data_IF_428784084321
#
_entry.id   IF_428784084321
#
_cell.length_a   1.000
_cell.length_b   1.000
_cell.length_c   1.000
_cell.angle_alpha   90.00
_cell.angle_beta   90.00
_cell.angle_gamma   90.00
#
_symmetry.space_group_name_H-M   'P 1'
#
loop_
_entity.id
_entity.type
_entity.pdbx_description
1 polymer ?
#
# COMPACT_ATOMS: atom_id res chain seq x y z
N UNK A 1 17.35 -34.60 44.87
CA UNK A 1 16.64 -35.32 43.78
C UNK A 1 15.55 -34.18 43.26
N UNK A 2 15.29 -33.02 43.02
CA UNK A 2 14.32 -31.67 42.74
C UNK A 2 13.77 -32.18 41.68
N UNK A 3 12.28 -32.20 41.52
CA UNK A 3 11.52 -32.03 40.65
C UNK A 3 11.27 -30.75 40.59
N UNK A 4 11.51 -29.82 39.54
CA UNK A 4 10.84 -28.73 39.55
C UNK A 4 9.29 -28.78 38.36
N UNK A 5 8.22 -29.03 39.04
CA UNK A 5 7.25 -28.85 38.06
C UNK A 5 7.37 -27.84 37.24
N UNK A 6 7.09 -27.19 36.28
CA UNK A 6 6.89 -26.27 35.37
C UNK A 6 5.45 -26.23 35.02
N UNK A 7 4.29 -25.43 36.08
CA UNK A 7 2.83 -25.18 36.07
C UNK A 7 3.30 -24.80 34.43
N UNK A 8 2.54 -26.16 32.90
CA UNK A 8 1.82 -24.85 32.21
C UNK A 8 0.32 -24.61 32.87
N UNK A 9 0.32 -23.50 32.70
CA UNK A 9 -1.09 -22.56 32.43
C UNK A 9 -1.82 -23.13 31.60
N UNK A 10 -2.96 -23.57 31.40
CA UNK A 10 -3.62 -24.18 30.29
C UNK A 10 -4.18 -22.42 30.13
N UNK A 11 -3.78 -22.53 29.17
CA UNK A 11 -4.49 -20.75 28.32
C UNK A 11 -6.13 -22.11 27.65
N UNK A 12 -6.84 -21.07 28.79
CA UNK A 12 -8.46 -22.00 28.45
C UNK A 12 -9.02 -20.96 27.16
N UNK A 13 -9.11 -21.95 26.05
CA UNK A 13 -9.51 -20.87 24.57
C UNK A 13 -10.75 -20.39 24.53
N UNK A 14 -11.60 -21.01 25.64
CA UNK A 14 -13.01 -20.34 25.97
C UNK A 14 -12.61 -18.45 26.87
N UNK A 15 -11.51 -18.24 26.55
CA UNK A 15 -11.29 -17.13 27.09
C UNK A 15 -10.83 -15.41 26.07
N UNK A 16 -10.64 -16.23 24.63
CA UNK A 16 -10.41 -15.56 23.77
C UNK A 16 -12.02 -15.26 23.22
N UNK A 17 -12.46 -13.90 23.66
CA UNK A 17 -13.41 -13.58 23.00
C UNK A 17 -12.91 -12.64 21.44
N UNK A 18 -13.26 -13.38 20.86
CA UNK A 18 -13.10 -13.56 19.23
C UNK A 18 -14.30 -12.63 18.97
N UNK A 19 -13.51 -11.27 19.04
CA UNK A 19 -14.30 -9.73 18.56
C UNK A 19 -14.62 -10.37 16.87
N UNK A 20 -15.50 -11.28 16.50
CA UNK A 20 -15.89 -11.64 15.30
C UNK A 20 -17.15 -10.15 15.23
N UNK A 21 -16.41 -9.10 14.33
CA UNK A 21 -16.66 -8.46 13.64
C UNK A 21 -16.62 -9.16 12.05
N UNK A 22 -17.20 -9.78 12.11
CA UNK A 22 -17.55 -10.49 10.37
C UNK A 22 -18.08 -9.46 9.45
N UNK A 23 -17.49 -8.63 9.37
CA UNK A 23 -17.37 -7.19 8.02
C UNK A 23 -16.49 -8.44 7.00
N UNK A 24 -16.32 -8.53 6.29
CA UNK A 24 -15.69 -8.65 5.08
C UNK A 24 -15.04 -7.65 4.84
N UNK A 25 -14.10 -7.55 4.41
CA UNK A 25 -12.88 -6.72 4.07
C UNK A 25 -13.50 -6.00 3.07
N UNK A 26 -13.59 -4.18 3.60
CA UNK A 26 -14.40 -3.18 2.09
C UNK A 26 -12.86 -3.59 1.19
N UNK A 27 -14.41 -3.78 0.17
CA UNK A 27 -13.30 -3.66 -1.33
C UNK A 27 -13.66 -2.19 -1.85
N UNK A 28 -12.90 -1.62 -2.24
CA UNK A 28 -13.03 -0.38 -3.27
C UNK A 28 -13.28 -1.15 -5.05
N UNK A 29 -14.25 -0.76 -5.28
CA UNK A 29 -13.98 -0.87 -7.28
C UNK A 29 -13.04 -0.10 -7.62
N UNK A 30 -12.69 -0.78 -9.03
CA UNK A 30 -12.00 0.30 -9.74
C UNK A 30 -12.65 1.26 -9.98
N UNK A 31 -13.65 1.84 -10.25
CA UNK A 31 -14.32 2.90 -10.52
C UNK A 31 -13.94 3.87 -9.51
N UNK A 32 -14.23 3.50 -8.26
CA UNK A 32 -13.79 4.34 -6.99
C UNK A 32 -12.35 4.44 -6.29
N UNK A 33 -11.57 3.51 -6.70
CA UNK A 33 -10.17 3.73 -7.06
C UNK A 33 -9.55 5.01 -7.94
N UNK A 34 -10.00 4.98 -9.02
CA UNK A 34 -9.55 6.05 -10.17
C UNK A 34 -10.41 6.69 -9.61
N UNK A 35 -11.65 7.10 -9.29
CA UNK A 35 -12.07 8.79 -8.84
C UNK A 35 -10.94 8.96 -7.43
N UNK A 36 -10.51 8.36 -6.46
CA UNK A 36 -9.48 8.52 -6.01
C UNK A 36 -8.39 8.77 -6.03
N UNK A 37 -7.64 8.74 -7.29
CA UNK A 37 -6.50 9.14 -8.12
C UNK A 37 -6.89 10.54 -8.75
N UNK A 38 -8.16 10.60 -9.22
CA UNK A 38 -8.51 11.56 -10.31
C UNK A 38 -8.88 12.68 -9.56
N UNK A 39 -9.07 12.49 -8.24
CA UNK A 39 -9.22 13.67 -7.40
C UNK A 39 -8.20 14.66 -7.34
N UNK A 40 -7.32 14.81 -7.32
CA UNK A 40 -5.82 15.24 -7.35
C UNK A 40 -5.40 15.10 -9.08
N UNK A 41 -4.78 16.83 -9.48
CA UNK A 41 -3.98 16.79 -10.67
C UNK A 41 -2.58 17.03 -10.52
N UNK A 42 -2.39 17.37 -11.68
CA UNK A 42 -0.36 17.15 -11.75
C UNK A 42 -0.21 19.04 -11.58
N UNK A 43 -0.65 20.17 -10.89
CA UNK A 43 -1.11 21.67 -10.94
C UNK A 43 0.44 21.53 -10.08
N UNK A 44 0.23 21.04 -8.81
CA UNK A 44 1.17 21.58 -7.98
C UNK A 44 1.82 20.12 -7.38
N UNK A 45 3.34 20.31 -6.90
CA UNK A 45 3.87 19.35 -5.89
C UNK A 45 3.02 18.34 -4.89
N UNK A 46 1.91 18.99 -4.12
CA UNK A 46 1.47 18.31 -3.29
C UNK A 46 0.14 17.31 -3.74
N UNK A 47 -0.40 18.18 -4.53
CA UNK A 47 -1.42 17.45 -5.78
C UNK A 47 -0.79 16.13 -6.47
N UNK A 48 0.19 16.34 -6.56
CA UNK A 48 0.90 15.25 -7.94
C UNK A 48 1.08 14.36 -7.05
N UNK A 49 2.04 14.73 -6.16
CA UNK A 49 2.76 13.61 -4.55
C UNK A 49 1.22 12.81 -4.72
N UNK A 50 -0.05 13.82 -3.75
CA UNK A 50 -1.10 12.75 -3.51
C UNK A 50 -1.35 11.64 -4.51
N UNK A 51 -1.92 12.20 -5.47
CA UNK A 51 -2.00 11.46 -6.72
C UNK A 51 -1.21 9.85 -7.11
N UNK A 52 0.04 10.11 -7.03
CA UNK A 52 0.93 9.12 -7.38
C UNK A 52 0.88 8.42 -6.26
N UNK A 53 1.03 8.77 -5.01
CA UNK A 53 0.78 7.93 -3.91
C UNK A 53 0.01 7.22 -3.85
N UNK A 54 -1.23 7.59 -3.92
CA UNK A 54 -2.56 6.71 -4.44
C UNK A 54 -2.48 5.35 -5.41
N UNK A 55 -1.58 6.38 -6.52
CA UNK A 55 -1.75 4.80 -7.47
C UNK A 55 -0.65 4.37 -6.94
N UNK A 56 0.66 4.65 -6.58
CA UNK A 56 1.51 3.55 -6.14
C UNK A 56 0.66 2.52 -5.24
N UNK A 57 -0.02 2.92 -4.16
CA UNK A 57 -0.40 2.01 -3.30
C UNK A 57 -1.52 0.68 -3.85
N UNK A 58 -1.90 1.25 -4.61
CA UNK A 58 -3.04 0.46 -5.22
C UNK A 58 -2.32 -0.24 -6.30
N UNK A 59 -1.55 0.03 -7.66
CA UNK A 59 -0.84 -0.77 -8.67
C UNK A 59 0.20 -1.04 -7.99
N UNK A 60 0.92 -1.32 -6.79
CA UNK A 60 2.16 -1.68 -6.66
C UNK A 60 1.54 -3.32 -5.35
N UNK A 61 0.04 -2.88 -4.90
CA UNK A 61 -0.11 -3.08 -3.52
C UNK A 61 0.86 -3.42 -2.40
N UNK A 62 2.05 -1.92 -2.17
CA UNK A 62 2.36 -2.31 -1.51
C UNK A 62 2.11 -1.89 0.24
N UNK A 63 2.46 -2.07 1.33
CA UNK A 63 2.54 -1.63 2.43
C UNK A 63 2.58 -0.20 2.69
N UNK A 64 2.08 0.33 3.33
CA UNK A 64 2.21 1.93 4.27
C UNK A 64 3.59 1.93 4.15
N UNK A 65 4.21 1.58 4.71
CA UNK A 65 5.25 1.39 5.37
C UNK A 65 6.53 1.07 4.24
N UNK A 66 6.49 0.28 3.28
CA UNK A 66 7.35 0.09 2.01
C UNK A 66 7.20 1.14 1.28
N UNK A 67 6.03 1.85 1.13
CA UNK A 67 5.66 2.92 0.28
C UNK A 67 6.59 4.32 0.86
N UNK A 68 6.70 4.46 2.57
CA UNK A 68 7.27 5.96 2.80
C UNK A 68 9.07 5.63 2.93
N UNK A 69 9.33 4.34 2.86
CA UNK A 69 10.72 4.26 2.32
C UNK A 69 10.86 3.90 0.77
N UNK A 70 10.03 4.15 -0.19
CA UNK A 70 10.57 3.93 -1.62
C UNK A 70 12.00 5.28 -1.29
N UNK A 71 12.65 5.07 -2.38
CA UNK A 71 13.46 5.96 -2.83
C UNK A 71 13.44 6.09 -4.28
N UNK A 72 14.22 7.25 -4.89
CA UNK A 72 14.48 7.60 -6.15
C UNK A 72 14.88 6.22 -6.87
N UNK A 73 16.37 6.04 -6.24
CA UNK A 73 17.32 4.76 -6.71
C UNK A 73 16.22 2.83 -7.16
N UNK A 74 14.91 3.14 -6.36
CA UNK A 74 14.46 2.17 -6.39
C UNK A 74 13.12 2.06 -7.43
N UNK A 75 13.57 3.05 -8.56
CA UNK A 75 12.45 3.59 -9.62
C UNK A 75 13.23 3.21 -10.65
N UNK A 76 12.40 1.78 -11.92
CA UNK A 76 13.65 2.17 -12.92
C UNK A 76 12.33 2.29 -13.73
N UNK A 77 12.69 3.75 -14.55
CA UNK A 77 11.91 4.31 -15.43
C UNK A 77 11.79 3.84 -17.08
N UNK A 78 13.05 3.05 -17.39
CA UNK A 78 13.28 2.79 -18.16
C UNK A 78 12.70 1.27 -18.95
N UNK A 79 13.09 0.60 -17.63
CA UNK A 79 12.91 -0.93 -17.90
C UNK A 79 11.01 -1.45 -16.77
N UNK A 80 10.64 0.47 -16.18
CA UNK A 80 9.29 0.06 -15.87
C UNK A 80 9.38 -1.08 -14.78
N UNK A 81 10.11 -0.73 -13.79
CA UNK A 81 9.87 -1.33 -12.53
C UNK A 81 9.94 -0.38 -11.04
N UNK A 82 9.71 -0.82 -9.88
CA UNK A 82 9.55 -0.94 -8.80
C UNK A 82 10.46 -1.89 -7.53
N UNK A 83 11.37 -1.25 -7.15
CA UNK A 83 11.68 -2.39 -6.24
C UNK A 83 11.40 -2.01 -5.01
N UNK A 84 10.91 -3.03 -4.60
CA UNK A 84 10.00 -2.89 -2.90
C UNK A 84 11.31 -2.88 -1.95
N UNK A 85 10.86 -2.98 -0.47
CA UNK A 85 11.50 -3.09 0.24
C UNK A 85 10.61 -3.73 1.51
N UNK A 86 10.61 -5.39 1.61
CA UNK A 86 9.98 -5.89 2.53
C UNK A 86 10.29 -6.24 3.86
N UNK A 87 9.89 -6.99 5.34
CA UNK A 87 10.13 -7.51 5.90
C UNK A 87 11.39 -7.99 5.85
N UNK A 88 12.66 -8.12 6.65
CA UNK A 88 13.82 -8.96 6.64
C UNK A 88 15.02 -8.52 5.81
N UNK A 89 14.93 -7.27 4.91
CA UNK A 89 15.53 -6.79 3.93
C UNK A 89 15.26 -7.39 2.56
N UNK A 90 14.32 -8.20 2.15
CA UNK A 90 13.97 -8.92 1.23
C UNK A 90 13.20 -7.69 0.70
N UNK A 91 13.64 -7.92 -0.91
CA UNK A 91 13.46 -7.19 -1.78
C UNK A 91 12.03 -7.68 -2.78
N UNK A 92 10.84 -7.11 -3.46
CA UNK A 92 10.51 -7.56 -4.95
C UNK A 92 10.39 -6.14 -5.83
N UNK A 93 10.51 -6.74 -6.42
CA UNK A 93 10.18 -6.28 -8.08
C UNK A 93 8.48 -5.90 -8.61
N UNK A 94 8.09 -5.11 -8.41
CA UNK A 94 6.37 -4.74 -9.19
C UNK A 94 6.70 -4.06 -10.19
N UNK A 95 5.83 -4.26 -11.52
CA UNK A 95 5.73 -3.73 -12.93
C UNK A 95 5.39 -2.45 -12.65
N UNK A 96 5.37 -1.10 -13.23
CA UNK A 96 5.18 -0.08 -13.67
C UNK A 96 4.09 -0.19 -14.42
N UNK A 97 2.68 -0.35 -14.28
CA UNK A 97 1.79 0.20 -15.84
C UNK A 97 1.79 1.44 -16.21
N UNK A 98 1.44 1.55 -17.05
CA UNK A 98 1.22 2.48 -18.18
C UNK A 98 0.61 3.65 -17.22
N UNK A 99 -0.71 3.62 -16.77
CA UNK A 99 -0.69 4.96 -15.97
C UNK A 99 0.18 5.35 -14.75
N UNK A 100 0.49 4.38 -13.99
CA UNK A 100 1.40 4.64 -12.72
C UNK A 100 2.62 5.04 -13.38
N UNK A 101 3.26 4.77 -14.56
CA UNK A 101 3.98 5.40 -14.95
C UNK A 101 4.50 6.91 -15.40
N UNK A 102 3.07 7.36 -16.01
CA UNK A 102 2.40 8.44 -16.74
C UNK A 102 2.70 9.64 -15.54
N UNK A 103 1.74 8.68 -14.40
CA UNK A 103 1.56 9.68 -12.49
C UNK A 103 3.08 9.67 -11.69
N UNK A 104 4.07 8.95 -12.13
CA UNK A 104 5.39 8.92 -11.52
C UNK A 104 6.26 9.98 -12.67
N UNK A 105 6.00 9.87 -13.50
CA UNK A 105 6.85 10.94 -14.03
C UNK A 105 6.70 12.39 -14.17
N UNK A 106 5.22 12.75 -14.28
CA UNK A 106 4.61 14.26 -13.69
C UNK A 106 4.98 14.24 -12.31
N UNK A 107 5.00 13.22 -11.40
CA UNK A 107 5.36 13.62 -10.09
C UNK A 107 6.94 13.99 -9.99
N UNK A 108 7.70 13.65 -10.51
CA UNK A 108 9.23 13.50 -10.67
C UNK A 108 9.61 15.08 -11.10
N UNK A 109 8.93 15.45 -12.31
CA UNK A 109 9.42 16.36 -12.41
C UNK A 109 8.85 17.78 -11.71
N UNK A 110 7.74 17.29 -11.05
CA UNK A 110 7.49 18.71 -10.14
C UNK A 110 8.11 18.57 -8.75
N UNK A 111 8.41 17.36 -8.46
CA UNK A 111 9.46 17.13 -7.17
C UNK A 111 10.47 17.64 -7.68
N UNK A 112 11.62 17.30 -8.84
CA UNK A 112 12.86 18.23 -8.77
C UNK A 112 12.96 19.58 -8.90
N UNK A 113 11.80 20.16 -8.95
CA UNK A 113 11.58 21.68 -9.47
C UNK A 113 11.53 22.61 -7.82
N UNK A 114 10.76 21.59 -6.94
CA UNK A 114 10.13 21.69 -6.01
C UNK A 114 11.18 21.57 -4.98
N UNK A 115 11.86 20.52 -4.89
CA UNK A 115 12.98 20.17 -4.43
C UNK A 115 14.99 20.66 -4.58
N UNK A 116 15.40 21.91 -4.10
CA UNK A 116 16.90 22.01 -4.77
C UNK A 116 17.82 20.90 -3.81
N UNK A 117 17.06 20.41 -3.27
CA UNK A 117 18.15 19.41 -2.28
C UNK A 117 18.24 17.73 -3.09
N UNK A 118 19.26 17.24 -2.56
CA UNK A 118 19.60 15.40 -3.02
C UNK A 118 18.64 14.65 -2.01
N UNK A 119 17.71 15.14 -1.55
CA UNK A 119 16.71 14.17 -1.29
C UNK A 119 16.60 12.52 -1.92
N UNK A 120 17.03 11.44 -1.06
CA UNK A 120 16.61 10.28 -2.22
C UNK A 120 15.40 9.58 -2.25
N UNK A 121 14.67 10.27 -0.62
CA UNK A 121 13.11 9.72 -0.72
C UNK A 121 11.85 9.77 -1.48
N UNK A 122 11.23 9.34 -2.14
CA UNK A 122 10.57 9.15 -3.02
C UNK A 122 8.96 10.22 -2.70
N UNK A 123 8.71 10.19 -1.65
CA UNK A 123 7.58 10.87 -0.83
C UNK A 123 7.75 11.90 0.46
N UNK A 124 7.69 13.30 0.15
CA UNK A 124 8.00 14.20 0.71
C UNK A 124 6.89 14.97 1.62
N UNK A 125 6.78 15.52 2.54
CA UNK A 125 5.78 16.41 2.96
C UNK A 125 6.51 18.27 2.42
N UNK A 126 5.39 18.73 3.21
CA UNK A 126 4.97 20.20 2.40
C UNK A 126 6.46 20.98 3.03
N UNK A 127 6.94 20.10 3.74
CA UNK A 127 8.47 20.65 5.15
C UNK A 127 9.27 19.91 4.22
N UNK A 128 9.56 19.35 3.26
CA UNK A 128 10.34 18.45 3.00
C UNK A 128 11.27 17.43 3.64
N UNK A 129 10.74 17.29 4.43
CA UNK A 129 10.72 15.93 5.26
C UNK A 129 9.85 14.26 4.69
N UNK A 130 10.56 13.39 4.74
CA UNK A 130 10.27 12.05 4.36
C UNK A 130 8.80 11.90 5.05
N UNK A 131 7.45 11.44 3.92
CA UNK A 131 6.54 11.14 4.94
C UNK A 131 6.27 9.87 5.32
N UNK A 132 5.72 9.96 6.39
CA UNK A 132 5.49 9.19 7.53
C UNK A 132 4.29 8.80 7.09
N UNK A 133 3.76 7.29 7.95
CA UNK A 133 2.46 6.62 7.56
C UNK A 133 1.04 6.98 7.90
N UNK A 134 0.98 8.12 8.86
CA UNK A 134 0.25 8.92 9.45
C UNK A 134 -0.29 10.09 8.97
N UNK A 135 0.73 10.41 7.98
CA UNK A 135 0.40 11.45 6.98
C UNK A 135 -0.18 11.00 5.77
N UNK A 136 -0.11 9.94 4.94
CA UNK A 136 -0.26 8.80 4.47
C UNK A 136 -1.81 8.46 4.80
N UNK A 137 -2.21 7.62 5.94
CA UNK A 137 -3.31 7.30 6.20
C UNK A 137 -4.38 8.80 6.09
N UNK A 138 -3.63 10.01 6.67
CA UNK A 138 -4.78 11.42 7.01
C UNK A 138 -4.96 11.97 5.02
N UNK A 139 -4.02 11.57 4.10
CA UNK A 139 -4.65 11.68 2.87
C UNK A 139 -5.45 11.14 2.60
N UNK A 140 -5.32 9.58 2.32
CA UNK A 140 -5.87 8.67 2.37
C UNK A 140 -7.40 9.07 2.52
N UNK A 141 -7.54 9.47 3.93
CA UNK A 141 -8.88 9.18 4.44
C UNK A 141 -9.96 10.90 3.85
N UNK A 142 -9.05 11.95 3.96
CA UNK A 142 -9.25 12.72 3.41
C UNK A 142 -9.84 13.39 1.87
N UNK A 143 -9.03 11.77 1.18
CA UNK A 143 -9.61 12.09 -0.34
C UNK A 143 -10.98 11.28 -0.61
N UNK A 144 -10.83 9.79 0.27
CA UNK A 144 -11.97 8.87 0.51
C UNK A 144 -13.20 9.74 1.31
N UNK A 145 -13.41 11.00 2.13
CA UNK A 145 -14.42 11.59 2.37
C UNK A 145 -14.60 12.74 1.21
N UNK A 146 -13.69 12.81 0.74
CA UNK A 146 -13.87 14.65 -0.13
C UNK A 146 -14.49 13.81 -1.29
N UNK A 147 -14.31 13.02 -2.00
CA UNK A 147 -15.13 12.14 -2.93
C UNK A 147 -16.53 11.22 -2.39
N UNK A 148 -17.15 11.53 -1.63
CA UNK A 148 -18.24 10.34 -0.67
C UNK A 148 -18.54 9.59 -1.05
N UNK A 149 -17.12 8.67 -0.19
CA UNK A 149 -17.28 7.22 -0.03
C UNK A 149 -17.89 6.70 0.69
N UNK A 150 -18.61 5.72 1.07
CA UNK A 150 -19.53 5.47 2.21
C UNK A 150 -18.88 4.52 2.68
N UNK A 151 -17.24 4.15 2.56
CA UNK A 151 -16.65 3.03 3.05
C UNK A 151 -15.33 4.07 3.92
N UNK A 152 -14.95 3.14 4.38
CA UNK A 152 -14.02 3.64 5.83
C UNK A 152 -13.01 3.24 4.91
N UNK A 153 -11.71 3.87 4.18
CA UNK A 153 -10.81 3.45 3.37
C UNK A 153 -9.77 4.28 4.01
N UNK A 154 -8.49 2.96 4.00
CA UNK A 154 -7.09 2.97 4.81
C UNK A 154 -6.36 2.21 3.87
N UNK A 155 -4.97 2.58 4.15
CA UNK A 155 -3.89 2.05 3.15
C UNK A 155 -4.42 0.49 2.66
N UNK A 156 -4.38 -0.44 3.64
CA UNK A 156 -4.55 -1.58 3.45
C UNK A 156 -5.82 -1.85 2.63
N UNK A 157 -6.95 -1.53 2.35
CA UNK A 157 -8.04 -1.05 2.00
C UNK A 157 -7.67 -1.28 0.16
N UNK A 158 -6.38 -0.50 0.08
CA UNK A 158 -6.20 -0.18 -1.43
C UNK A 158 -5.35 -1.34 -1.76
N UNK A 159 -4.72 -2.13 -1.12
CA UNK A 159 -4.00 -3.11 -1.23
C UNK A 159 -5.19 -4.24 -1.36
N UNK A 160 -5.79 -4.45 -0.54
CA UNK A 160 -6.63 -5.48 -0.41
C UNK A 160 -7.84 -5.26 -1.64
N UNK A 161 -8.02 -4.33 -2.19
CA UNK A 161 -8.75 -4.62 -3.23
C UNK A 161 -7.81 -4.45 -4.45
N UNK A 162 -6.29 -4.48 -4.58
CA UNK A 162 -5.26 -4.37 -5.69
C UNK A 162 -5.34 -6.38 -5.55
N UNK A 163 -5.09 -6.91 -4.64
CA UNK A 163 -5.45 -8.30 -4.31
C UNK A 163 -6.09 -9.07 -4.98
N UNK A 164 -7.49 -8.23 -4.82
CA UNK A 164 -8.80 -9.13 -5.14
C UNK A 164 -9.05 -8.64 -6.71
N UNK A 165 -8.93 -7.66 -7.31
CA UNK A 165 -8.92 -7.36 -8.83
C UNK A 165 -7.81 -7.94 -9.46
N UNK A 166 -6.75 -8.29 -8.70
CA UNK A 166 -5.94 -9.27 -9.75
C UNK A 166 -6.57 -10.76 -9.90
N UNK A 167 -6.90 -10.83 -8.81
CA UNK A 167 -7.71 -12.42 -8.35
C UNK A 167 -8.77 -12.71 -9.99
N UNK A 168 -9.91 -11.39 -9.54
CA UNK A 168 -11.10 -11.38 -10.61
C UNK A 168 -10.14 -11.18 -12.26
N UNK A 169 -8.93 -10.92 -12.07
CA UNK A 169 -8.70 -10.26 -13.65
C UNK A 169 -7.75 -11.90 -14.14
N UNK A 170 -7.88 -13.20 -13.17
CA UNK A 170 -7.67 -14.21 -13.47
C UNK A 170 -6.04 -14.34 -13.18
N UNK A 171 -5.11 -14.07 -12.68
CA UNK A 171 -4.22 -14.01 -11.87
C UNK A 171 -4.64 -15.47 -10.74
N UNK A 172 -3.62 -16.30 -10.42
CA UNK A 172 -3.40 -17.44 -9.65
C UNK A 172 -3.23 -16.81 -8.48
N UNK A 173 -3.41 -17.00 -7.08
CA UNK A 173 -3.26 -16.82 -5.75
C UNK A 173 -1.75 -16.95 -5.34
N UNK A 174 -0.61 -17.59 -6.19
CA UNK A 174 0.73 -17.38 -5.77
C UNK A 174 1.17 -16.35 -6.19
N UNK A 175 1.08 -15.78 -7.63
CA UNK A 175 1.15 -14.74 -8.55
C UNK A 175 0.70 -13.63 -7.91
N UNK A 176 -0.38 -13.59 -7.05
CA UNK A 176 -0.86 -12.20 -6.06
C UNK A 176 -0.45 -12.36 -4.96
N UNK A 177 0.28 -13.69 -4.03
CA UNK A 177 1.45 -13.93 -3.00
C UNK A 177 2.69 -13.22 -3.16
N UNK A 178 3.31 -13.37 -4.17
CA UNK A 178 4.81 -12.99 -4.47
C UNK A 178 4.35 -11.77 -5.08
N UNK A 179 3.67 -11.31 -5.66
CA UNK A 179 3.32 -9.24 -6.10
C UNK A 179 3.17 -8.99 -4.70
N UNK A 180 2.31 -9.19 -3.76
CA UNK A 180 2.41 -8.89 -2.56
C UNK A 180 3.27 -8.83 -1.57
N UNK A 181 4.52 -9.65 -1.88
CA UNK A 181 5.47 -9.96 -0.81
C UNK A 181 4.63 -10.65 0.59
N UNK A 182 3.87 -11.75 0.34
CA UNK A 182 3.49 -12.21 1.82
C UNK A 182 4.65 -13.76 1.63
N UNK A 183 4.65 -13.30 3.13
CA UNK A 183 5.92 -14.62 3.93
C UNK A 183 5.11 -15.98 3.72
N UNK A 184 3.67 -16.05 4.06
CA UNK A 184 3.05 -17.43 4.30
C UNK A 184 1.75 -17.61 3.19
N UNK A 185 1.22 -18.60 3.03
CA UNK A 185 -0.06 -19.04 2.02
C UNK A 185 -1.59 -18.30 2.72
N UNK A 186 -1.59 -18.83 4.09
CA UNK A 186 -2.52 -18.39 5.04
C UNK A 186 -2.88 -16.71 4.86
N UNK A 187 -2.36 -15.77 4.68
CA UNK A 187 -2.59 -14.55 4.79
C UNK A 187 -3.26 -13.94 3.23
N UNK A 188 -2.91 -14.98 2.62
CA UNK A 188 -3.97 -14.55 1.11
C UNK A 188 -5.09 -15.29 0.37
N UNK A 189 -4.95 -16.56 1.91
CA UNK A 189 -6.49 -17.05 2.21
C UNK A 189 -7.69 -16.80 1.46
N UNK A 190 -7.62 -15.12 2.57
CA UNK A 190 -8.49 -14.44 2.85
C UNK A 190 -9.16 -13.81 1.84
N UNK A 191 -8.68 -13.58 0.35
CA UNK A 191 -8.84 -13.54 -0.26
C UNK A 191 -9.64 -14.09 -1.41
N UNK A 192 -10.04 -15.06 -1.52
CA UNK A 192 -10.80 -16.71 -2.55
C UNK A 192 -12.16 -16.57 -1.70
N UNK A 193 -12.28 -15.97 -0.63
CA UNK A 193 -14.03 -16.64 -0.10
C UNK A 193 -14.68 -15.22 -0.70
N UNK A 194 -14.64 -14.83 -1.55
CA UNK A 194 -15.45 -13.90 -2.38
C UNK A 194 -15.92 -15.06 -3.34
#
# INVERSE_FOLDING_TARGET
YLNENKDYESINISDIKLKSSNKLPEILSISEIEKMINFYNHEDYLQSRNKTLIDVLYSTGCRVSELCDINLSDIDLDEKYLKLKGKGSKHRIVPIGSKLYKNLTEYLNLRSLFLQNKENVLFLSKSKNKLDRTAVFRIIKKTAKAISLQTDVYPHTLRHSAATHMLEGGCDLRTVQEFLGHSSVSTTQIYTKV
#
